data_IF_994015699050
#
_entry.id   IF_994015699050
#
_cell.length_a   1.000
_cell.length_b   1.000
_cell.length_c   1.000
_cell.angle_alpha   90.00
_cell.angle_beta   90.00
_cell.angle_gamma   90.00
#
_symmetry.space_group_name_H-M   'P 1'
#
loop_
_entity.id
_entity.type
_entity.pdbx_description
1 polymer ?
#
# COMPACT_ATOMS: atom_id res chain seq x y z
N UNK A 1 10.83 -5.32 8.11
CA UNK A 1 11.27 -4.53 7.27
C UNK A 1 11.19 -3.07 7.50
N UNK A 2 12.99 -2.93 6.66
CA UNK A 2 13.29 -1.65 6.47
C UNK A 2 13.11 -1.14 5.51
N UNK A 3 11.74 -0.54 4.78
CA UNK A 3 11.66 0.61 4.09
C UNK A 3 12.68 1.57 3.94
N UNK A 4 13.77 0.92 2.82
CA UNK A 4 14.89 1.95 2.81
C UNK A 4 14.54 2.81 1.43
N UNK A 5 13.12 2.68 0.92
CA UNK A 5 12.86 3.64 -0.45
C UNK A 5 11.80 4.19 0.04
N UNK A 6 11.66 5.76 -0.29
CA UNK A 6 10.24 6.57 -0.21
C UNK A 6 9.41 5.57 -0.45
N UNK A 7 7.96 5.73 -0.03
CA UNK A 7 6.59 5.52 -0.98
C UNK A 7 6.67 5.66 -2.37
N UNK A 8 6.63 4.39 -3.35
CA UNK A 8 5.78 5.22 -4.57
C UNK A 8 5.12 4.23 -5.14
N UNK A 9 4.43 5.21 -6.20
CA UNK A 9 3.28 4.17 -7.09
C UNK A 9 4.09 3.22 -7.73
N UNK A 10 5.24 3.50 -8.46
CA UNK A 10 5.98 1.91 -8.96
C UNK A 10 6.77 1.17 -8.27
N UNK A 11 7.20 1.48 -6.94
CA UNK A 11 7.08 0.58 -6.03
C UNK A 11 5.95 -0.65 -5.54
N UNK A 12 5.09 0.33 -4.97
CA UNK A 12 3.40 -0.26 -4.64
C UNK A 12 3.48 -1.24 -6.01
N UNK A 13 2.77 -0.82 -7.18
CA UNK A 13 2.68 -1.72 -7.86
C UNK A 13 3.91 -2.75 -8.90
N UNK A 14 4.91 -2.78 -8.11
CA UNK A 14 6.07 -3.50 -9.11
C UNK A 14 5.79 -4.72 -7.79
N UNK A 15 5.97 -4.33 -6.15
CA UNK A 15 5.55 -5.18 -5.20
C UNK A 15 4.48 -6.17 -5.37
N UNK A 16 3.35 -5.09 -5.68
CA UNK A 16 2.04 -6.20 -5.72
C UNK A 16 2.30 -6.85 -6.89
N UNK A 17 2.87 -7.04 -8.54
CA UNK A 17 2.86 -7.64 -9.30
C UNK A 17 3.67 -8.41 -9.37
N UNK A 18 4.49 -8.34 -8.24
CA UNK A 18 5.75 -9.91 -7.91
C UNK A 18 4.96 -10.76 -7.00
N UNK A 19 4.34 -10.58 -6.20
CA UNK A 19 3.91 -11.66 -5.09
C UNK A 19 2.36 -12.31 -6.14
N UNK A 20 1.86 -11.74 -6.61
CA UNK A 20 0.51 -11.82 -7.47
C UNK A 20 0.40 -12.56 -8.57
N UNK A 21 1.68 -12.70 -9.31
CA UNK A 21 2.36 -13.12 -10.52
C UNK A 21 1.42 -12.48 -11.99
N UNK A 22 1.30 -11.05 -11.78
CA UNK A 22 0.96 -10.07 -12.78
C UNK A 22 1.47 -9.19 -13.32
N UNK A 23 1.26 -8.37 -14.12
CA UNK A 23 1.96 -6.63 -14.60
C UNK A 23 1.59 -5.51 -13.79
N UNK A 24 2.77 -5.30 -13.58
CA UNK A 24 2.39 -3.80 -12.47
C UNK A 24 1.62 -3.03 -12.82
N UNK A 25 0.69 -2.97 -14.33
CA UNK A 25 -0.45 -2.33 -14.62
C UNK A 25 -1.80 -2.86 -14.21
N UNK A 26 -1.59 -4.34 -14.13
CA UNK A 26 -2.98 -5.01 -13.59
C UNK A 26 -2.55 -5.10 -12.54
N UNK A 27 -2.07 -5.03 -11.70
CA UNK A 27 -1.66 -5.16 -9.95
C UNK A 27 -1.97 -3.35 -9.37
N UNK A 28 -1.47 -2.49 -10.37
CA UNK A 28 -2.14 -1.40 -10.19
C UNK A 28 -3.14 -1.15 -10.22
N UNK A 29 -4.32 -1.20 -11.27
CA UNK A 29 -5.55 -0.65 -11.78
C UNK A 29 -6.39 -1.96 -11.09
N UNK A 30 -6.12 -2.75 -10.81
CA UNK A 30 -7.13 -4.11 -10.31
C UNK A 30 -7.22 -4.76 -8.89
N UNK A 31 -5.86 -4.51 -8.27
CA UNK A 31 -5.79 -4.83 -7.01
C UNK A 31 -5.03 -3.97 -5.95
N UNK A 32 -4.66 -2.69 -6.07
CA UNK A 32 -4.57 -1.84 -5.32
C UNK A 32 -5.53 -1.23 -5.12
N UNK A 33 -5.72 -0.87 -3.41
CA UNK A 33 -7.39 0.12 -3.41
C UNK A 33 -6.21 1.43 -3.70
N UNK A 34 -7.23 2.47 -4.43
CA UNK A 34 -6.64 3.96 -4.86
C UNK A 34 -6.07 4.61 -3.24
N UNK A 35 -7.10 4.74 -2.57
CA UNK A 35 -6.13 5.44 -1.06
C UNK A 35 -4.54 5.29 -0.95
N UNK A 36 -4.26 3.60 -1.34
CA UNK A 36 -2.82 3.41 -1.19
C UNK A 36 -2.37 4.28 -2.59
N UNK A 37 -2.32 4.46 -3.50
CA UNK A 37 -2.18 5.05 -4.48
C UNK A 37 -2.02 6.60 -4.31
N UNK A 38 -2.88 7.15 -3.71
CA UNK A 38 -2.73 8.63 -2.97
C UNK A 38 -2.13 8.61 -2.01
N UNK A 39 -1.91 7.79 -1.66
CA UNK A 39 -0.80 7.84 -0.33
C UNK A 39 0.65 7.79 -0.94
N UNK A 40 1.08 6.59 -1.92
CA UNK A 40 2.33 6.49 -2.67
C UNK A 40 2.60 7.43 -3.37
N UNK A 41 1.91 8.45 -4.23
CA UNK A 41 1.71 9.88 -4.83
C UNK A 41 2.31 10.23 -3.95
N UNK A 42 1.67 10.84 -2.27
CA UNK A 42 2.53 11.66 -2.10
C UNK A 42 3.92 12.21 -1.44
N UNK A 43 4.32 10.19 -1.35
CA UNK A 43 5.81 10.15 -0.95
C UNK A 43 5.92 9.84 0.18
N UNK A 44 4.93 9.49 0.69
CA UNK A 44 4.85 9.91 2.88
C UNK A 44 4.09 8.62 2.92
N UNK A 45 5.09 7.95 4.28
CA UNK A 45 4.57 6.65 4.90
C UNK A 45 3.63 6.41 5.44
N UNK A 46 2.51 5.19 5.34
CA UNK A 46 1.05 5.46 5.99
C UNK A 46 1.60 5.53 7.50
N UNK A 47 1.24 6.08 8.68
CA UNK A 47 1.73 5.82 10.11
C UNK A 47 0.21 5.90 10.78
N UNK A 48 -0.82 6.16 9.92
CA UNK A 48 -1.85 6.60 11.02
C UNK A 48 -2.46 5.06 11.27
N UNK A 49 -3.09 4.26 12.54
CA UNK A 49 -3.60 3.17 12.43
C UNK A 49 -4.88 3.41 13.42
N UNK A 50 -6.10 2.72 12.75
CA UNK A 50 -7.37 2.85 12.89
C UNK A 50 -7.66 1.48 12.87
N UNK A 51 -9.52 1.25 13.04
CA UNK A 51 -10.09 -0.29 13.27
C UNK A 51 -9.56 -1.01 14.61
N UNK A 52 -10.04 -2.43 14.39
CA UNK A 52 -9.92 -3.01 15.27
C UNK A 52 -8.57 -3.69 16.00
N UNK A 53 -8.73 -3.65 17.18
CA UNK A 53 -7.52 -3.94 17.85
C UNK A 53 -6.90 -4.93 17.84
N UNK A 54 -7.36 -5.89 17.13
CA UNK A 54 -6.75 -7.28 16.63
C UNK A 54 -5.85 -7.50 15.14
N UNK A 55 -6.43 -6.41 14.54
CA UNK A 55 -5.28 -6.05 13.02
C UNK A 55 -3.96 -6.41 13.64
N UNK A 56 -3.18 -6.59 12.70
CA UNK A 56 -1.83 -6.40 12.83
C UNK A 56 -1.60 -4.68 12.16
N UNK A 57 -0.30 -4.17 12.97
CA UNK A 57 -0.13 -2.96 12.55
C UNK A 57 0.09 -2.22 10.66
N UNK A 58 0.40 -2.88 9.88
CA UNK A 58 0.29 -2.87 8.63
C UNK A 58 -1.34 -2.92 8.01
N UNK A 59 -2.37 -3.79 8.88
CA UNK A 59 -3.64 -3.98 8.29
C UNK A 59 -4.09 -2.67 8.76
N UNK A 60 -3.88 -2.14 10.37
CA UNK A 60 -4.68 -0.84 11.33
C UNK A 60 -4.33 0.21 10.49
N UNK A 61 -2.93 0.28 9.56
CA UNK A 61 -2.58 1.17 8.55
C UNK A 61 -3.18 1.52 7.31
N UNK A 62 -3.70 0.19 6.40
CA UNK A 62 -4.45 0.07 5.34
C UNK A 62 -5.43 0.38 6.03
N UNK A 63 -6.27 0.19 6.93
CA UNK A 63 -7.53 0.45 7.60
C UNK A 63 -7.96 1.95 7.59
N UNK A 64 -7.01 2.88 8.10
CA UNK A 64 -6.77 4.01 7.93
C UNK A 64 -6.74 5.21 6.92
N UNK A 65 -6.30 4.09 5.70
CA UNK A 65 -6.43 4.99 4.62
C UNK A 65 -7.35 4.69 3.48
N UNK A 66 -8.56 3.79 4.32
CA UNK A 66 -10.07 3.67 3.83
C UNK A 66 -10.72 3.67 4.38
N UNK A 67 -10.84 3.77 5.64
CA UNK A 67 -11.81 4.67 6.23
C UNK A 67 -12.53 5.90 6.48
#
# INVERSE_FOLDING_TARGET
LRATEEPSIKGAAQAAADWLGNTPAIARNSYIHPAIIEQARRGEPATRLAGPTRLRVGERTCFALMA
#
